data_IF_725372692150
#
_entry.id   IF_725372692150
#
_cell.length_a   1.000
_cell.length_b   1.000
_cell.length_c   1.000
_cell.angle_alpha   90.00
_cell.angle_beta   90.00
_cell.angle_gamma   90.00
#
_symmetry.space_group_name_H-M   'P 1'
#
loop_
_entity.id
_entity.type
_entity.pdbx_description
1 polymer ?
#
# COMPACT_ATOMS: atom_id res chain seq x y z
N UNK A 1 34.23 44.29 31.70
CA UNK A 1 33.95 43.50 32.80
C UNK A 1 32.21 43.79 32.51
N UNK A 2 31.68 42.74 32.36
CA UNK A 2 30.29 42.36 32.71
C UNK A 2 29.96 40.73 32.68
N UNK A 3 29.30 40.38 33.96
CA UNK A 3 29.25 38.75 34.35
C UNK A 3 28.17 38.67 34.53
N UNK A 4 28.02 37.45 33.41
CA UNK A 4 26.53 37.05 33.37
C UNK A 4 26.64 35.78 34.17
N UNK A 5 25.27 35.99 34.43
CA UNK A 5 24.70 34.82 35.66
C UNK A 5 23.95 34.08 34.97
N UNK A 6 23.91 32.89 35.14
CA UNK A 6 22.75 31.84 34.26
C UNK A 6 21.60 31.88 35.21
N UNK A 7 20.45 31.50 35.20
CA UNK A 7 19.19 31.44 35.66
C UNK A 7 19.19 29.93 35.36
N UNK A 8 19.28 29.46 37.00
CA UNK A 8 18.82 28.19 37.05
C UNK A 8 17.12 27.74 37.29
N UNK A 9 16.20 26.96 35.83
CA UNK A 9 15.12 26.53 35.99
C UNK A 9 15.02 25.14 36.82
N UNK A 10 14.20 24.92 37.68
CA UNK A 10 14.18 23.28 37.97
C UNK A 10 13.34 22.77 37.70
N UNK A 11 13.73 21.45 37.31
CA UNK A 11 13.16 20.55 36.34
C UNK A 11 12.36 19.98 37.24
N UNK A 12 11.01 19.51 37.17
CA UNK A 12 10.31 18.70 38.28
C UNK A 12 10.13 17.34 37.11
N UNK A 13 10.89 16.42 38.09
CA UNK A 13 10.54 14.76 37.17
C UNK A 13 9.41 14.17 38.12
N UNK A 14 8.58 14.12 37.62
CA UNK A 14 7.62 13.12 38.10
C UNK A 14 7.98 11.69 37.97
N UNK A 15 8.09 11.00 38.97
CA UNK A 15 8.03 9.67 39.23
C UNK A 15 6.79 9.05 38.59
N UNK A 16 6.42 8.17 37.20
CA UNK A 16 5.65 7.58 37.26
C UNK A 16 5.43 6.14 38.17
N UNK A 17 4.48 6.29 38.97
CA UNK A 17 4.09 5.08 39.74
C UNK A 17 3.15 3.81 39.03
N UNK A 18 3.30 2.40 39.26
CA UNK A 18 2.11 1.93 38.18
C UNK A 18 0.71 2.20 39.18
N UNK A 19 0.04 2.39 38.26
CA UNK A 19 -1.35 2.27 38.39
C UNK A 19 -2.09 0.60 38.25
N UNK A 20 -2.13 0.15 38.98
CA UNK A 20 -3.24 -0.86 39.46
C UNK A 20 -4.65 -0.76 39.59
N UNK A 21 -4.82 -0.98 37.89
CA UNK A 21 -6.63 -0.86 38.16
C UNK A 21 -7.01 -1.61 38.26
N UNK A 22 -8.00 -2.35 39.41
CA UNK A 22 -8.81 -3.63 39.11
C UNK A 22 -10.06 -3.12 38.95
N UNK A 23 -10.00 -4.21 37.97
CA UNK A 23 -11.53 -4.07 37.04
C UNK A 23 -12.20 -5.58 37.94
N UNK A 24 -13.38 -5.04 38.08
CA UNK A 24 -14.32 -6.00 38.63
C UNK A 24 -15.66 -6.56 37.59
N UNK A 25 -15.61 -7.86 37.96
CA UNK A 25 -16.29 -8.49 36.89
C UNK A 25 -17.98 -8.10 36.99
N UNK A 26 -17.92 -7.22 35.36
CA UNK A 26 -19.67 -6.94 35.62
C UNK A 26 -20.60 -8.13 34.73
N UNK A 27 -21.50 -8.49 35.82
CA UNK A 27 -22.28 -9.94 34.96
C UNK A 27 -23.29 -8.94 34.71
N UNK A 28 -23.12 -9.03 32.97
CA UNK A 28 -24.29 -8.88 32.60
C UNK A 28 -25.33 -10.18 31.86
N UNK A 29 -26.16 -10.82 32.25
CA UNK A 29 -27.16 -11.70 32.52
C UNK A 29 -28.03 -11.42 31.44
N UNK A 30 -27.79 -12.33 29.79
CA UNK A 30 -28.28 -12.43 28.82
C UNK A 30 -27.42 -13.06 28.26
N UNK A 31 -27.54 -14.71 28.45
CA UNK A 31 -27.40 -15.59 27.57
C UNK A 31 -28.11 -17.09 27.76
N UNK A 32 -28.88 -16.82 27.70
CA UNK A 32 -30.29 -18.29 28.35
C UNK A 32 -31.33 -18.90 26.72
N UNK A 33 -31.24 -17.65 25.60
CA UNK A 33 -32.23 -17.72 24.79
C UNK A 33 -31.51 -18.68 23.76
N UNK A 34 -30.70 -19.21 23.59
CA UNK A 34 -30.21 -20.03 21.95
C UNK A 34 -29.64 -21.13 22.33
N UNK A 35 -29.83 -21.55 23.62
CA UNK A 35 -29.56 -22.95 23.95
C UNK A 35 -30.72 -24.09 23.68
N UNK A 36 -32.24 -23.48 23.72
CA UNK A 36 -33.15 -24.68 23.23
C UNK A 36 -33.51 -24.87 21.84
N UNK A 37 -33.19 -23.71 21.60
CA UNK A 37 -33.67 -24.00 19.69
C UNK A 37 -32.99 -25.16 19.01
N UNK A 38 -31.63 -25.60 19.66
CA UNK A 38 -30.71 -26.35 18.78
C UNK A 38 -31.24 -28.07 18.95
N UNK A 39 -31.76 -28.06 20.69
CA UNK A 39 -32.12 -29.32 21.06
C UNK A 39 -33.14 -30.28 20.36
N UNK A 40 -33.89 -29.27 19.69
CA UNK A 40 -35.66 -29.66 18.75
C UNK A 40 -35.10 -29.91 17.32
N UNK A 41 -33.86 -29.75 16.66
CA UNK A 41 -33.58 -30.11 15.37
C UNK A 41 -32.72 -31.34 15.03
N UNK A 42 -31.70 -32.03 16.31
CA UNK A 42 -31.51 -33.14 16.26
C UNK A 42 -31.93 -34.51 16.41
N UNK A 43 -33.62 -34.38 16.28
CA UNK A 43 -34.07 -35.54 16.74
C UNK A 43 -34.87 -35.67 15.53
N UNK A 44 -35.97 -34.58 14.60
CA UNK A 44 -35.73 -34.67 13.48
C UNK A 44 -34.52 -35.27 12.13
N UNK A 45 -33.92 -35.66 12.42
CA UNK A 45 -32.34 -35.78 11.56
C UNK A 45 -32.43 -37.51 11.67
N UNK A 46 -32.32 -37.95 12.99
CA UNK A 46 -32.42 -39.82 12.97
C UNK A 46 -33.39 -40.62 12.53
N UNK A 47 -34.97 -39.94 12.34
CA UNK A 47 -36.17 -40.72 11.95
C UNK A 47 -36.30 -41.03 9.99
N UNK A 48 -35.09 -40.12 9.41
CA UNK A 48 -35.06 -40.85 7.90
C UNK A 48 -34.19 -41.49 7.77
N UNK A 49 -33.28 -41.67 8.37
CA UNK A 49 -32.10 -42.82 8.00
C UNK A 49 -32.60 -43.99 8.18
N UNK A 50 -33.16 -44.45 8.85
CA UNK A 50 -33.86 -45.90 9.20
C UNK A 50 -34.35 -46.77 8.36
N UNK A 51 -34.57 -45.89 6.83
CA UNK A 51 -35.93 -46.45 6.36
C UNK A 51 -35.53 -46.60 5.26
N UNK A 52 -34.72 -47.06 4.70
CA UNK A 52 -33.59 -47.12 3.19
C UNK A 52 -32.68 -48.29 3.18
N UNK A 53 -32.78 -49.20 3.94
CA UNK A 53 -32.08 -50.49 4.26
C UNK A 53 -32.65 -51.87 4.19
N UNK A 54 -34.00 -52.03 3.10
CA UNK A 54 -34.68 -53.22 3.15
C UNK A 54 -34.60 -52.83 1.71
N UNK A 55 -34.22 -53.01 0.60
CA UNK A 55 -34.37 -53.17 -1.09
C UNK A 55 -33.20 -53.70 -1.78
N UNK A 56 -32.38 -54.84 -1.32
CA UNK A 56 -31.28 -55.52 -2.64
C UNK A 56 -30.73 -56.23 -2.20
N UNK A 57 -31.83 -57.37 -2.26
CA UNK A 57 -31.60 -59.25 -2.73
C UNK A 57 -32.15 -59.46 -4.13
N UNK A 58 -31.24 -59.54 -5.29
CA UNK A 58 -32.21 -60.21 -6.38
C UNK A 58 -31.22 -60.26 -7.59
N UNK A 59 -30.76 -61.77 -7.47
CA UNK A 59 -29.76 -62.45 -8.69
C UNK A 59 -29.60 -62.16 -9.99
N UNK A 60 -28.75 -62.22 -10.25
CA UNK A 60 -28.24 -63.39 -11.60
C UNK A 60 -28.05 -62.30 -12.87
N UNK A 61 -26.28 -62.37 -13.23
CA UNK A 61 -25.89 -62.83 -14.67
C UNK A 61 -26.48 -62.20 -16.13
N UNK A 62 -26.18 -61.74 -16.79
CA UNK A 62 -25.43 -62.37 -17.75
C UNK A 62 -24.32 -61.00 -18.57
N UNK A 63 -23.12 -62.04 -18.93
CA UNK A 63 -22.03 -60.86 -19.67
C UNK A 63 -22.25 -60.45 -20.65
N UNK A 64 -22.00 -59.42 -21.16
CA UNK A 64 -21.33 -58.55 -22.46
C UNK A 64 -20.80 -57.53 -22.69
N UNK A 65 -19.79 -57.65 -23.24
CA UNK A 65 -18.63 -56.65 -23.41
C UNK A 65 -18.80 -55.39 -24.44
N UNK A 66 -17.95 -54.61 -23.71
CA UNK A 66 -17.53 -53.24 -25.10
C UNK A 66 -18.22 -52.19 -24.79
N UNK A 67 -17.45 -50.99 -24.30
CA UNK A 67 -17.02 -50.07 -24.98
C UNK A 67 -16.77 -49.19 -23.44
N UNK A 68 -15.06 -48.81 -23.81
CA UNK A 68 -14.51 -47.53 -22.54
C UNK A 68 -14.40 -46.81 -23.51
N UNK A 69 -15.39 -45.97 -22.72
CA UNK A 69 -15.48 -44.19 -23.30
C UNK A 69 -14.80 -43.67 -21.44
N UNK A 70 -13.49 -42.99 -21.94
CA UNK A 70 -12.63 -42.36 -20.83
C UNK A 70 -13.79 -41.27 -20.28
N UNK A 71 -14.68 -41.07 -19.42
CA UNK A 71 -15.25 -39.82 -18.59
C UNK A 71 -14.20 -39.34 -17.82
N UNK A 72 -13.46 -38.42 -18.69
CA UNK A 72 -12.77 -37.52 -17.59
C UNK A 72 -12.87 -37.12 -16.50
N UNK A 73 -13.38 -37.50 -15.36
CA UNK A 73 -14.09 -36.78 -14.34
C UNK A 73 -13.38 -35.69 -13.76
N UNK A 74 -13.90 -34.46 -14.35
CA UNK A 74 -12.78 -33.50 -13.72
C UNK A 74 -13.57 -32.98 -12.20
N UNK A 75 -13.09 -33.60 -10.94
CA UNK A 75 -13.20 -33.62 -9.72
C UNK A 75 -12.67 -31.86 -9.61
N UNK A 76 -14.21 -31.37 -10.07
CA UNK A 76 -14.16 -29.84 -9.50
C UNK A 76 -14.09 -30.03 -7.92
N UNK A 77 -12.83 -29.87 -7.62
CA UNK A 77 -12.34 -29.17 -6.01
C UNK A 77 -12.93 -28.16 -5.59
N UNK A 78 -14.64 -27.92 -5.37
CA UNK A 78 -14.86 -26.76 -4.60
C UNK A 78 -13.76 -26.11 -3.69
N UNK A 79 -12.89 -25.42 -4.33
CA UNK A 79 -12.50 -24.44 -3.20
C UNK A 79 -13.21 -24.40 -2.05
N UNK A 80 -13.44 -23.76 -0.91
CA UNK A 80 -13.76 -23.07 0.44
C UNK A 80 -13.86 -21.76 0.33
N UNK A 81 -14.77 -20.98 0.60
CA UNK A 81 -15.09 -19.73 0.04
C UNK A 81 -14.27 -19.38 1.31
N UNK A 82 -13.29 -17.90 0.67
CA UNK A 82 -12.34 -17.48 1.48
C UNK A 82 -12.68 -15.75 0.88
N UNK A 83 -12.45 -15.06 2.15
CA UNK A 83 -12.41 -13.44 2.10
C UNK A 83 -11.26 -12.76 2.29
N UNK A 84 -10.49 -11.83 1.54
CA UNK A 84 -9.30 -11.33 1.68
C UNK A 84 -9.47 -10.06 1.99
N UNK A 85 -8.98 -9.46 3.04
CA UNK A 85 -8.71 -8.09 3.66
C UNK A 85 -7.18 -7.53 3.05
N UNK A 86 -7.33 -6.70 1.94
CA UNK A 86 -6.10 -5.87 1.73
C UNK A 86 -5.74 -4.48 1.85
N UNK A 87 -4.96 -4.18 2.35
CA UNK A 87 -4.00 -3.18 2.78
C UNK A 87 -3.42 -2.80 1.42
N UNK A 88 -3.71 -1.40 0.44
CA UNK A 88 -2.63 -1.34 -0.59
C UNK A 88 -2.85 0.57 -0.65
N UNK A 89 -1.62 0.84 -0.85
CA UNK A 89 -1.25 1.99 -1.00
C UNK A 89 -2.12 2.76 -2.02
N UNK A 90 -2.23 4.37 -1.62
CA UNK A 90 -3.50 4.83 -2.44
C UNK A 90 -3.63 5.16 -3.65
N UNK A 91 -2.45 4.69 -3.79
CA UNK A 91 -1.71 5.36 -5.57
C UNK A 91 -2.09 3.79 -6.41
N UNK A 92 -2.49 2.84 -5.31
CA UNK A 92 -3.02 1.62 -6.85
C UNK A 92 -4.35 1.19 -6.55
N UNK A 93 -4.80 2.53 -6.03
CA UNK A 93 -6.88 2.14 -5.70
C UNK A 93 -6.95 2.08 -7.15
N UNK A 94 -6.92 2.59 -8.59
CA UNK A 94 -7.80 1.92 -9.78
C UNK A 94 -7.06 0.31 -10.23
N UNK A 95 -5.88 0.51 -9.86
CA UNK A 95 -5.11 -0.72 -10.57
C UNK A 95 -5.82 -2.15 -9.59
N UNK A 96 -5.75 -1.87 -8.54
CA UNK A 96 -6.24 -2.85 -7.41
C UNK A 96 -7.98 -3.45 -7.67
N UNK A 97 -8.66 -2.54 -7.86
CA UNK A 97 -10.08 -2.98 -8.72
C UNK A 97 -10.10 -3.76 -9.61
N UNK A 98 -9.19 -3.58 -10.52
CA UNK A 98 -9.06 -4.66 -12.10
C UNK A 98 -8.24 -5.88 -12.00
N UNK A 99 -6.77 -5.50 -11.36
CA UNK A 99 -6.35 -6.32 -10.48
C UNK A 99 -7.53 -7.54 -9.70
N UNK A 100 -8.04 -7.35 -8.71
CA UNK A 100 -8.77 -7.83 -7.86
C UNK A 100 -9.76 -8.55 -9.00
N UNK A 101 -10.96 -8.02 -10.04
CA UNK A 101 -11.77 -8.79 -10.54
C UNK A 101 -10.84 -9.60 -11.53
N UNK A 102 -9.61 -9.12 -12.56
CA UNK A 102 -9.01 -10.50 -12.80
C UNK A 102 -9.02 -11.42 -12.52
N UNK A 103 -8.50 -11.22 -11.31
CA UNK A 103 -7.83 -12.84 -9.78
C UNK A 103 -9.13 -13.58 -10.45
N UNK A 104 -10.63 -12.78 -10.02
CA UNK A 104 -11.60 -13.94 -9.89
C UNK A 104 -12.35 -14.51 -11.32
N UNK A 105 -11.93 -13.73 -12.24
CA UNK A 105 -12.19 -14.12 -13.52
C UNK A 105 -10.81 -15.19 -13.74
N UNK A 106 -9.68 -15.33 -13.29
CA UNK A 106 -9.23 -16.47 -13.78
C UNK A 106 -9.09 -17.85 -13.23
N UNK A 107 -10.04 -18.19 -12.72
CA UNK A 107 -11.02 -19.42 -11.90
C UNK A 107 -10.61 -18.93 -10.60
N UNK A 108 -10.52 -17.71 -9.50
CA UNK A 108 -10.51 -18.02 -8.24
C UNK A 108 -12.11 -17.25 -7.72
N UNK A 109 -12.96 -17.82 -8.19
CA UNK A 109 -14.36 -17.79 -8.09
C UNK A 109 -14.90 -18.01 -6.86
N UNK A 110 -13.94 -18.57 -5.88
CA UNK A 110 -13.93 -18.57 -4.33
C UNK A 110 -13.87 -17.82 -3.72
N UNK A 111 -12.96 -16.79 -4.07
CA UNK A 111 -12.18 -15.26 -3.39
C UNK A 111 -13.05 -14.42 -3.47
N UNK A 112 -13.27 -14.02 -2.48
CA UNK A 112 -13.85 -12.17 -2.37
C UNK A 112 -12.93 -11.48 -1.50
N UNK A 113 -13.26 -10.19 -2.07
CA UNK A 113 -12.18 -9.49 -1.18
C UNK A 113 -12.99 -8.32 -0.23
N UNK A 114 -12.87 -8.11 0.60
CA UNK A 114 -13.44 -7.26 2.29
C UNK A 114 -13.13 -5.74 1.13
N UNK A 115 -13.58 -4.69 1.54
CA UNK A 115 -13.37 -3.06 1.27
C UNK A 115 -12.31 -3.06 1.14
N UNK A 116 -11.20 -2.87 0.57
CA UNK A 116 -9.91 -2.86 0.35
C UNK A 116 -9.55 -1.21 0.88
N UNK A 117 -8.31 -1.25 2.08
CA UNK A 117 -8.21 -0.14 2.71
C UNK A 117 -6.96 0.55 1.82
N UNK A 118 -7.35 1.83 1.20
CA UNK A 118 -6.38 2.90 0.60
C UNK A 118 -6.30 4.01 1.30
N UNK A 119 -4.93 3.84 1.74
CA UNK A 119 -4.19 4.82 2.41
C UNK A 119 -2.44 5.64 2.22
N UNK A 120 -1.74 5.63 2.52
CA UNK A 120 -0.80 6.15 2.46
C UNK A 120 -0.03 5.05 3.69
N UNK A 121 1.11 4.62 2.88
CA UNK A 121 1.88 3.23 3.36
C UNK A 121 2.12 3.22 4.69
N UNK A 122 2.75 4.63 5.08
CA UNK A 122 2.11 4.80 6.80
C UNK A 122 1.20 4.68 7.40
N UNK A 123 0.21 5.66 7.15
CA UNK A 123 -1.13 5.49 7.95
C UNK A 123 -1.64 3.56 7.63
N UNK A 124 -1.11 2.84 6.69
CA UNK A 124 -1.43 1.50 6.70
C UNK A 124 -0.80 0.59 7.77
N UNK A 125 0.45 1.04 7.99
CA UNK A 125 1.11 0.59 9.53
C UNK A 125 0.84 0.64 10.60
N UNK A 126 0.40 2.42 10.55
CA UNK A 126 -0.08 2.55 11.84
C UNK A 126 -1.62 1.85 12.18
N UNK A 127 -1.87 1.85 11.20
CA UNK A 127 -3.75 0.64 11.27
C UNK A 127 -3.27 -0.71 12.04
N UNK A 128 -2.12 -0.96 11.22
CA UNK A 128 -1.74 -2.70 11.55
C UNK A 128 -1.12 -2.30 12.99
N UNK A 129 -0.13 -1.23 13.62
CA UNK A 129 0.36 -1.30 14.96
C UNK A 129 -0.84 -0.86 15.77
N UNK A 130 -2.01 -0.43 15.35
CA UNK A 130 -3.59 -0.17 16.45
C UNK A 130 -3.95 -1.65 16.37
N UNK A 131 -3.90 -2.32 15.74
CA UNK A 131 -4.52 -3.80 16.16
C UNK A 131 -5.86 -4.15 14.61
N UNK A 132 -5.46 -3.42 13.51
CA UNK A 132 -5.86 -4.13 12.46
C UNK A 132 -5.30 -5.03 11.13
N UNK A 133 -6.26 -5.94 11.05
CA UNK A 133 -6.13 -6.64 10.46
C UNK A 133 -6.15 -6.86 8.46
N UNK A 134 -4.69 -7.59 7.86
CA UNK A 134 -4.62 -7.67 6.92
C UNK A 134 -4.04 -9.21 6.39
N UNK A 135 -4.46 -9.26 4.88
CA UNK A 135 -4.25 -10.60 4.74
C UNK A 135 -2.98 -10.23 3.89
N UNK A 136 -3.25 -9.24 2.83
CA UNK A 136 -2.39 -8.34 2.14
C UNK A 136 -1.61 -7.23 2.40
N UNK A 137 -0.55 -6.60 2.49
CA UNK A 137 -0.01 -5.40 2.77
C UNK A 137 0.68 -4.86 1.25
N UNK A 138 0.72 -3.90 0.58
CA UNK A 138 0.56 -3.52 -0.84
C UNK A 138 1.06 -1.99 -0.23
N UNK A 139 2.75 -1.84 0.15
CA UNK A 139 3.18 -0.57 -0.02
C UNK A 139 3.74 0.32 -1.03
N UNK A 140 3.32 1.33 -1.59
CA UNK A 140 4.27 1.68 -2.61
C UNK A 140 5.53 2.32 -1.82
N UNK A 141 6.07 2.30 -0.74
CA UNK A 141 7.09 2.26 -0.30
C UNK A 141 8.22 1.19 0.42
N UNK A 142 9.45 1.29 0.24
CA UNK A 142 10.19 -0.21 0.40
C UNK A 142 10.46 0.57 2.25
N UNK A 143 10.50 1.96 2.04
CA UNK A 143 10.90 1.80 3.70
C UNK A 143 9.84 1.72 4.88
N UNK A 144 8.54 1.55 4.36
CA UNK A 144 7.54 1.66 4.91
C UNK A 144 7.10 0.13 4.94
N UNK A 145 7.09 -0.44 3.82
CA UNK A 145 7.86 -1.88 4.13
C UNK A 145 8.57 -2.70 4.92
N UNK A 146 10.32 -1.89 4.68
CA UNK A 146 10.78 -2.40 5.95
C UNK A 146 10.62 -1.70 7.38
N UNK A 147 9.81 -0.77 7.47
CA UNK A 147 9.02 -0.55 8.94
C UNK A 147 8.11 -1.96 9.13
N UNK A 148 7.32 -2.21 8.39
CA UNK A 148 6.22 -3.28 8.77
C UNK A 148 7.07 -4.05 9.18
N UNK A 149 7.99 -4.91 8.41
CA UNK A 149 8.75 -5.97 8.88
C UNK A 149 9.60 -5.79 10.30
N UNK A 150 10.27 -4.71 10.27
CA UNK A 150 10.61 -4.25 11.50
C UNK A 150 9.77 -4.45 12.71
N UNK A 151 8.62 -4.00 12.70
CA UNK A 151 7.91 -4.05 14.13
C UNK A 151 6.66 -5.72 13.90
N UNK A 152 6.96 -5.87 13.22
CA UNK A 152 6.81 -7.88 12.99
C UNK A 152 5.00 -7.79 12.36
N UNK A 153 4.54 -6.95 11.86
CA UNK A 153 3.35 -6.70 10.73
C UNK A 153 3.76 -7.43 9.61
N UNK A 154 4.22 -8.06 8.81
CA UNK A 154 4.61 -8.80 8.06
C UNK A 154 5.54 -9.55 8.61
N UNK A 155 5.55 -11.04 7.43
CA UNK A 155 6.72 -11.74 7.70
C UNK A 155 7.62 -11.55 6.76
N UNK A 156 9.27 -11.55 6.57
CA UNK A 156 10.01 -11.26 6.19
C UNK A 156 10.10 -12.22 4.92
N UNK A 157 9.96 -13.64 5.08
CA UNK A 157 9.69 -14.42 3.76
C UNK A 157 8.52 -14.61 2.94
N UNK A 158 7.33 -13.41 3.34
CA UNK A 158 6.80 -13.36 2.27
C UNK A 158 6.90 -12.00 1.77
N UNK A 159 7.90 -11.18 1.96
CA UNK A 159 7.95 -10.26 1.27
C UNK A 159 8.34 -10.08 -0.37
N UNK A 160 7.85 -9.61 -0.85
CA UNK A 160 7.83 -9.40 -2.58
C UNK A 160 8.39 -8.69 -2.98
N UNK A 161 9.29 -7.56 -3.80
CA UNK A 161 9.59 -6.62 -4.97
C UNK A 161 8.73 -6.65 -6.12
N UNK A 162 7.39 -6.43 -6.58
CA UNK A 162 6.85 -6.58 -7.34
C UNK A 162 6.81 -5.80 -8.50
N UNK A 163 6.96 -4.39 -8.19
CA UNK A 163 7.03 -3.39 -9.66
C UNK A 163 8.23 -2.65 -9.08
N UNK A 164 8.44 -1.90 -10.44
CA UNK A 164 9.05 -0.62 -10.01
C UNK A 164 8.68 0.42 -10.67
N UNK A 165 9.18 1.99 -10.31
CA UNK A 165 8.34 3.35 -10.87
C UNK A 165 9.54 4.11 -10.94
N UNK A 166 9.42 4.70 -12.46
CA UNK A 166 10.24 5.57 -12.87
C UNK A 166 9.94 6.88 -12.38
N UNK A 167 10.84 8.04 -11.62
CA UNK A 167 11.08 9.24 -11.39
C UNK A 167 10.99 9.61 -13.02
N UNK A 168 10.06 10.65 -13.37
CA UNK A 168 9.86 11.62 -14.83
C UNK A 168 9.77 12.89 -14.89
N UNK A 169 9.71 13.40 -15.63
CA UNK A 169 9.84 14.68 -15.35
C UNK A 169 8.56 15.30 -16.81
N UNK A 170 7.42 15.43 -16.45
CA UNK A 170 6.14 15.83 -17.32
C UNK A 170 6.09 17.43 -17.41
N UNK A 171 5.74 17.67 -18.27
CA UNK A 171 4.67 19.37 -18.74
C UNK A 171 3.77 18.83 -19.16
N UNK A 172 2.66 19.86 -19.28
CA UNK A 172 1.47 19.87 -19.88
C UNK A 172 1.58 19.11 -21.16
N UNK A 173 0.33 18.43 -21.51
CA UNK A 173 0.32 17.56 -22.91
C UNK A 173 0.05 18.46 -23.72
N UNK A 174 1.12 18.55 -25.16
CA UNK A 174 1.17 19.30 -26.06
C UNK A 174 2.20 20.50 -25.95
N UNK A 175 2.71 20.80 -24.68
CA UNK A 175 3.72 21.65 -24.57
C UNK A 175 5.16 21.69 -25.61
N UNK A 176 5.10 20.84 -26.27
CA UNK A 176 6.30 20.35 -27.22
C UNK A 176 7.54 20.55 -26.58
N UNK A 177 7.73 20.60 -25.69
CA UNK A 177 8.78 19.91 -24.71
C UNK A 177 9.55 18.51 -24.95
N UNK A 178 10.89 18.29 -24.82
CA UNK A 178 11.39 16.98 -25.08
C UNK A 178 12.86 17.10 -24.74
N UNK A 179 13.25 15.74 -24.33
CA UNK A 179 14.55 15.64 -23.84
C UNK A 179 14.74 16.43 -22.69
N UNK A 180 13.94 17.09 -21.43
CA UNK A 180 14.38 17.35 -20.80
C UNK A 180 15.37 17.10 -19.38
N UNK A 181 16.30 17.76 -19.01
CA UNK A 181 17.50 17.31 -18.35
C UNK A 181 17.35 17.88 -16.79
N UNK A 182 18.18 16.96 -15.81
CA UNK A 182 17.81 17.93 -14.60
C UNK A 182 18.88 19.05 -14.62
N UNK A 183 20.05 18.85 -15.66
CA UNK A 183 20.91 20.15 -16.26
C UNK A 183 20.10 21.35 -16.44
N UNK A 184 18.81 20.47 -17.04
CA UNK A 184 17.66 22.00 -17.48
C UNK A 184 17.36 22.93 -16.53
N UNK A 185 17.07 22.32 -15.75
CA UNK A 185 16.29 22.50 -14.61
C UNK A 185 17.58 23.64 -13.59
N UNK A 186 18.77 23.17 -13.63
CA UNK A 186 19.81 23.57 -13.12
C UNK A 186 20.53 24.70 -13.64
N UNK A 187 20.49 24.79 -15.08
CA UNK A 187 20.57 26.15 -15.52
C UNK A 187 19.25 27.00 -15.48
N UNK A 188 18.26 26.52 -15.46
CA UNK A 188 16.75 27.87 -14.69
C UNK A 188 15.85 27.78 -16.01
N UNK A 189 16.17 26.69 -16.70
CA UNK A 189 15.27 26.91 -18.14
C UNK A 189 13.90 27.00 -18.03
N UNK A 190 13.97 26.18 -16.73
CA UNK A 190 12.26 25.59 -16.48
C UNK A 190 11.86 26.26 -14.81
N UNK A 191 10.47 27.00 -14.95
CA UNK A 191 9.79 26.69 -13.74
C UNK A 191 9.10 25.19 -13.73
N UNK A 192 9.55 24.78 -11.90
CA UNK A 192 9.27 23.59 -12.07
C UNK A 192 8.76 23.26 -10.66
N UNK A 193 7.64 22.32 -10.16
CA UNK A 193 7.25 21.89 -9.25
C UNK A 193 7.13 20.33 -8.74
N UNK A 194 7.59 20.03 -7.29
CA UNK A 194 7.88 18.82 -6.57
C UNK A 194 7.04 18.61 -5.39
N UNK A 195 7.04 17.26 -5.16
CA UNK A 195 6.21 17.22 -4.01
C UNK A 195 7.14 17.48 -2.65
N UNK A 196 6.63 17.95 -1.71
CA UNK A 196 7.02 18.25 -0.14
C UNK A 196 7.95 17.06 0.74
N UNK A 197 8.37 17.35 1.50
CA UNK A 197 9.45 16.18 2.23
C UNK A 197 8.02 14.87 2.93
N UNK A 198 6.91 14.66 2.51
CA UNK A 198 5.93 14.33 2.98
C UNK A 198 5.61 13.46 1.96
N UNK A 199 5.78 13.78 0.46
CA UNK A 199 5.35 13.11 -1.10
C UNK A 199 7.22 12.45 -1.42
N UNK A 200 6.91 11.34 -1.52
CA UNK A 200 7.63 9.86 -1.96
C UNK A 200 8.47 10.23 -3.40
N UNK A 201 7.52 10.72 -4.50
CA UNK A 201 8.52 11.00 -5.18
C UNK A 201 9.40 12.37 -5.20
N UNK A 202 8.51 13.65 -4.76
CA UNK A 202 9.52 14.64 -3.85
C UNK A 202 10.68 14.53 -3.54
N UNK A 203 10.43 13.68 -2.45
CA UNK A 203 11.99 12.91 -1.73
C UNK A 203 13.14 12.36 -2.88
N UNK A 204 12.63 11.74 -3.89
CA UNK A 204 13.14 11.07 -4.82
C UNK A 204 13.58 12.40 -5.79
N UNK A 205 12.83 13.53 -6.33
CA UNK A 205 13.10 14.26 -7.01
C UNK A 205 14.05 15.19 -6.31
N UNK A 206 14.65 15.52 -5.01
CA UNK A 206 15.19 16.31 -4.30
C UNK A 206 16.36 15.46 -4.07
N UNK A 207 16.44 14.32 -3.75
CA UNK A 207 17.62 13.58 -3.97
C UNK A 207 18.35 13.27 -5.73
N UNK A 208 17.35 13.69 -6.79
CA UNK A 208 18.19 13.30 -8.45
C UNK A 208 18.39 15.12 -8.42
N UNK A 209 17.83 16.26 -8.00
CA UNK A 209 17.96 17.71 -7.83
C UNK A 209 19.40 18.22 -7.29
N UNK A 210 19.84 17.25 -6.47
CA UNK A 210 20.88 17.47 -5.55
C UNK A 210 22.27 17.09 -6.05
N UNK A 211 22.14 15.93 -6.97
CA UNK A 211 23.57 15.62 -8.33
C UNK A 211 23.75 17.04 -8.67
N UNK A 212 22.63 17.90 -9.19
CA UNK A 212 22.99 18.89 -10.16
C UNK A 212 23.13 19.75 -8.96
N UNK A 213 23.00 20.27 -8.23
CA UNK A 213 23.23 21.76 -6.92
C UNK A 213 21.65 22.27 -6.74
N UNK A 214 20.75 21.76 -7.25
CA UNK A 214 19.48 22.65 -7.06
C UNK A 214 18.75 22.51 -5.74
N UNK A 215 18.94 21.12 -5.20
CA UNK A 215 18.45 20.91 -4.29
C UNK A 215 19.71 21.02 -2.80
N UNK A 216 19.89 21.90 -2.03
CA UNK A 216 21.10 21.32 -0.98
C UNK A 216 20.99 20.74 0.21
N UNK A 217 20.67 19.31 0.45
CA UNK A 217 20.99 18.58 2.06
C UNK A 217 21.47 19.38 2.87
N UNK A 218 20.80 18.91 4.15
CA UNK A 218 21.39 19.31 5.42
C UNK A 218 21.23 18.03 6.29
N UNK A 219 21.59 18.51 7.63
CA UNK A 219 21.64 17.88 8.97
C UNK A 219 22.44 16.16 8.79
N UNK A 220 22.03 15.23 8.80
CA UNK A 220 22.58 13.87 8.49
C UNK A 220 22.80 13.70 7.16
N UNK A 221 22.50 14.23 6.43
CA UNK A 221 22.88 14.33 4.74
C UNK A 221 23.55 15.40 3.82
N UNK A 222 24.27 16.36 4.93
CA UNK A 222 25.19 17.45 4.95
C UNK A 222 25.99 16.64 3.99
N UNK A 223 26.87 17.27 3.10
CA UNK A 223 27.95 17.09 1.91
C UNK A 223 27.70 15.38 0.89
N UNK A 224 26.84 14.74 1.05
CA UNK A 224 26.10 14.14 0.12
C UNK A 224 24.83 14.65 -0.74
N UNK A 225 25.27 13.78 -2.13
CA UNK A 225 24.04 13.48 -2.82
C UNK A 225 23.38 12.82 -3.54
N UNK A 226 21.98 12.69 -4.19
CA UNK A 226 21.95 11.25 -4.81
C UNK A 226 21.04 10.52 -4.17
N UNK A 227 21.28 9.21 -4.34
CA UNK A 227 20.64 7.93 -3.60
C UNK A 227 21.27 8.17 -2.29
N UNK A 228 21.97 8.89 -2.22
CA UNK A 228 22.66 8.71 -0.59
C UNK A 228 22.14 9.66 0.77
N UNK A 229 21.25 10.39 0.20
CA UNK A 229 20.38 11.33 1.02
C UNK A 229 19.17 10.83 0.93
N UNK A 230 18.24 11.24 2.32
CA UNK A 230 17.07 10.94 2.27
C UNK A 230 15.84 11.81 1.34
N UNK A 231 16.12 13.13 0.68
CA UNK A 231 15.75 13.85 0.37
C UNK A 231 14.64 15.26 0.82
N UNK A 232 14.96 14.84 2.62
CA UNK A 232 14.51 15.26 3.43
C UNK A 232 15.52 16.49 3.87
N UNK A 233 14.73 17.11 5.12
CA UNK A 233 15.70 18.42 5.85
C UNK A 233 16.94 18.80 4.41
N UNK A 234 16.07 19.40 3.83
CA UNK A 234 17.22 20.08 3.05
C UNK A 234 16.25 21.36 2.22
N UNK A 235 17.10 22.12 1.65
CA UNK A 235 16.60 23.66 0.83
C UNK A 235 16.93 23.28 -0.38
N UNK A 236 16.28 24.12 -1.41
CA UNK A 236 16.38 24.50 -2.64
C UNK A 236 17.62 25.55 -2.60
N UNK A 237 18.50 25.57 -3.47
CA UNK A 237 19.73 26.59 -3.30
C UNK A 237 19.57 28.12 -4.00
N UNK A 238 20.34 29.23 -3.56
CA UNK A 238 19.48 30.25 -3.76
C UNK A 238 19.41 30.68 -5.62
N UNK A 239 18.42 31.33 -5.53
CA UNK A 239 17.83 31.61 -7.22
C UNK A 239 16.94 30.47 -7.87
N UNK A 240 16.39 29.12 -7.22
CA UNK A 240 15.87 28.22 -7.43
C UNK A 240 14.12 28.22 -6.18
N UNK A 241 12.85 28.15 -6.76
CA UNK A 241 11.88 28.60 -5.82
C UNK A 241 10.69 27.58 -6.78
N UNK A 242 11.21 26.49 -6.49
CA UNK A 242 9.61 25.24 -6.89
C UNK A 242 8.44 25.96 -6.39
N UNK A 243 7.48 25.37 -6.92
CA UNK A 243 6.42 24.76 -6.42
C UNK A 243 6.35 23.58 -5.87
N UNK A 244 6.22 23.26 -4.41
CA UNK A 244 6.10 22.56 -3.00
C UNK A 244 4.60 21.98 -3.66
N UNK A 245 4.32 20.57 -3.14
CA UNK A 245 2.67 20.67 -2.86
C UNK A 245 2.46 19.11 -2.40
N UNK A 246 1.82 19.02 -1.78
CA UNK A 246 1.40 17.69 -0.41
C UNK A 246 0.69 16.64 -1.25
N UNK A 247 0.74 16.55 -2.90
CA UNK A 247 0.47 15.50 -2.98
C UNK A 247 0.91 15.34 -4.67
N UNK A 248 1.19 14.32 -5.27
CA UNK A 248 1.71 13.77 -6.58
C UNK A 248 0.81 14.30 -7.34
N UNK A 249 -0.59 14.08 -7.17
CA UNK A 249 -2.08 14.69 -8.26
C UNK A 249 -2.30 16.18 -8.15
N UNK A 250 -1.64 16.57 -7.22
CA UNK A 250 -1.74 18.60 -7.64
C UNK A 250 -0.57 18.63 -7.86
N UNK A 251 0.97 18.09 -7.66
CA UNK A 251 1.81 18.41 -8.34
C UNK A 251 1.96 18.07 -10.40
N UNK A 252 1.17 16.96 -10.50
CA UNK A 252 0.44 16.85 -11.85
C UNK A 252 -0.39 17.86 -12.45
N UNK A 253 -1.24 18.33 -11.21
CA UNK A 253 -2.05 19.36 -11.98
C UNK A 253 -1.18 20.98 -12.36
N UNK A 254 0.01 21.30 -11.19
CA UNK A 254 0.60 22.40 -11.83
C UNK A 254 1.03 22.48 -13.08
N UNK A 255 1.46 21.06 -13.37
CA UNK A 255 1.69 20.82 -14.56
C UNK A 255 0.96 21.36 -15.75
N UNK A 256 -0.39 20.58 -15.70
CA UNK A 256 -1.11 20.60 -16.61
C UNK A 256 -2.10 21.46 -16.87
N UNK A 257 -1.98 22.20 -16.01
CA UNK A 257 -2.48 23.69 -15.86
C UNK A 257 -1.80 24.64 -16.67
N UNK A 258 -0.57 24.80 -16.50
CA UNK A 258 0.49 25.47 -16.69
C UNK A 258 1.29 26.66 -16.09
N UNK A 259 0.98 26.21 -14.63
CA UNK A 259 1.15 27.18 -13.75
C UNK A 259 2.97 26.70 -13.32
N UNK A 260 3.44 25.56 -13.98
CA UNK A 260 4.92 25.70 -13.77
C UNK A 260 5.25 24.66 -14.84
N UNK A 261 6.44 25.16 -15.97
CA UNK A 261 7.01 24.38 -17.21
C UNK A 261 6.72 22.87 -17.10
N UNK A 262 7.19 22.52 -15.68
CA UNK A 262 7.63 21.39 -15.38
C UNK A 262 6.84 20.51 -13.84
N UNK A 263 7.28 18.94 -14.25
CA UNK A 263 7.06 18.55 -12.81
C UNK A 263 6.94 17.36 -12.91
N UNK A 264 8.00 16.85 -11.56
CA UNK A 264 8.38 15.30 -11.00
C UNK A 264 7.41 14.45 -10.22
N UNK A 265 7.09 13.79 -11.18
CA UNK A 265 5.84 12.51 -10.90
C UNK A 265 6.34 11.13 -10.97
N UNK A 266 5.62 10.14 -11.18
CA UNK A 266 6.22 8.99 -11.57
C UNK A 266 5.47 9.21 -12.32
N UNK A 267 5.87 7.53 -13.68
CA UNK A 267 5.56 7.18 -14.94
C UNK A 267 3.99 6.99 -14.44
N UNK A 268 3.87 6.28 -12.84
CA UNK A 268 2.06 5.77 -13.21
C UNK A 268 1.04 6.88 -13.02
N UNK A 269 1.81 8.05 -12.47
CA UNK A 269 0.76 8.84 -12.28
C UNK A 269 0.63 10.03 -13.24
N UNK A 270 1.20 9.90 -14.30
CA UNK A 270 1.18 10.16 -15.53
C UNK A 270 -0.56 9.67 -16.28
N UNK A 271 -0.70 8.13 -16.15
CA UNK A 271 -1.61 7.07 -16.57
C UNK A 271 -2.58 7.72 -15.69
N UNK A 272 -2.47 7.87 -14.35
CA UNK A 272 -3.43 7.81 -13.19
C UNK A 272 -4.24 9.26 -13.52
N UNK A 273 -3.76 10.15 -13.85
CA UNK A 273 -4.21 11.30 -13.60
C UNK A 273 -4.82 12.43 -15.09
N UNK A 274 -3.98 11.61 -16.16
CA UNK A 274 -3.76 12.19 -17.29
C UNK A 274 -3.40 13.54 -17.48
N UNK A 275 -3.77 14.63 -19.00
CA UNK A 275 -3.69 15.96 -18.85
C UNK A 275 -1.90 16.46 -19.09
N UNK A 276 -1.20 15.41 -18.71
CA UNK A 276 0.13 16.05 -19.07
C UNK A 276 1.31 14.46 -19.55
N UNK A 277 2.51 15.00 -20.22
CA UNK A 277 3.34 13.99 -21.00
C UNK A 277 4.18 13.56 -20.76
N UNK A 278 5.12 13.01 -20.49
CA UNK A 278 6.31 12.90 -20.25
C UNK A 278 7.29 13.72 -21.16
N UNK A 279 8.18 14.14 -20.89
CA UNK A 279 9.26 15.48 -21.20
C UNK A 279 10.26 14.97 -21.13
N UNK A 280 10.72 14.06 -19.83
CA UNK A 280 11.93 13.75 -19.29
C UNK A 280 12.40 12.64 -18.56
N UNK A 281 13.26 11.99 -18.53
CA UNK A 281 13.68 10.95 -17.65
C UNK A 281 14.21 10.93 -16.29
N UNK A 282 14.46 10.26 -15.07
CA UNK A 282 15.26 10.86 -14.25
C UNK A 282 16.03 9.53 -14.29
N UNK A 283 17.58 9.66 -13.96
CA UNK A 283 18.05 8.53 -14.22
C UNK A 283 18.05 8.01 -12.83
N UNK A 284 18.37 6.56 -12.82
CA UNK A 284 17.92 5.63 -11.47
C UNK A 284 18.98 5.90 -10.79
N UNK A 285 19.89 6.50 -11.23
CA UNK A 285 21.39 6.09 -10.42
C UNK A 285 20.87 7.08 -9.18
N UNK A 286 20.64 8.22 -9.62
CA UNK A 286 20.58 9.76 -8.48
C UNK A 286 19.21 9.88 -7.81
N UNK A 287 18.58 8.35 -7.83
CA UNK A 287 17.74 8.90 -6.73
C UNK A 287 17.43 7.02 -6.09
#
# INVERSE_FOLDING_TARGET
MSRYVPSRTNGVFLKKGPLKGRWGPCLSREGNFMAKAWKKLSILALAAALAAMVAMVGCSSEQKSEEATDEKASTETTAEPVELQVFAANSLSKAMEEVQAAYIEDGHSNVTFADTQYKSSGELNEMLGAGSYADLLISASKSSMDTAVKEGYVDEGTRVDMFKNDLVIVSKEGSGLKDVTLQDIADGKYTFCVGDESVPAGNYADQALSTVGVYVPSGDDEGKTGKDISGKNGAFAEGYNPVLDTSVGNVCKHAQSGDVDVAFVYTSDVYRFGGVEIVGTVPADTH
#
